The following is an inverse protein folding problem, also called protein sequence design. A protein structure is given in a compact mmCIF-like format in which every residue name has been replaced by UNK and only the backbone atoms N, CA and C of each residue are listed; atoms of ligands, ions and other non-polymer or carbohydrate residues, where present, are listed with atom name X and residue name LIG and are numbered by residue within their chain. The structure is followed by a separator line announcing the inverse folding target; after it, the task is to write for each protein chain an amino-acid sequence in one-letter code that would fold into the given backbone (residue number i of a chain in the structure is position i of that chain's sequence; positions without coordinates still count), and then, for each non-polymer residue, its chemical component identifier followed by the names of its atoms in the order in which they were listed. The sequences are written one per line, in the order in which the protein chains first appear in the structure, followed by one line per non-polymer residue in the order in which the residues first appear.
data_IF_038125344168
#
_entry.id   IF_038125344168
#
_cell.length_a   1.000
_cell.length_b   1.000
_cell.length_c   1.000
_cell.angle_alpha   90.00
_cell.angle_beta   90.00
_cell.angle_gamma   90.00
#
_symmetry.space_group_name_H-M   'P 1'
#
loop_
_entity.id
_entity.type
_entity.pdbx_description
1 polymer ?
#
# COMPACT_ATOMS: atom_id res chain seq x y z
N UNK A 1 -4.44 23.85 -25.90
CA UNK A 1 -5.13 23.90 -25.71
C UNK A 1 -5.52 24.28 -25.14
N UNK A 2 -5.96 24.34 -24.44
CA UNK A 2 -6.12 24.40 -23.27
C UNK A 2 -6.66 24.71 -22.48
N UNK A 3 -6.92 25.02 -21.66
CA UNK A 3 -7.30 25.17 -20.57
C UNK A 3 -7.86 24.70 -19.41
N UNK A 4 -8.43 24.84 -19.66
CA UNK A 4 -7.86 25.17 -18.97
C UNK A 4 -8.74 25.36 -17.10
N UNK A 5 -8.59 25.33 -17.01
CA UNK A 5 -8.39 24.98 -15.72
C UNK A 5 -7.45 25.98 -15.55
N UNK A 6 -7.13 26.99 -15.08
CA UNK A 6 -6.28 27.14 -15.34
C UNK A 6 -5.89 28.18 -13.77
N UNK A 7 -6.18 28.51 -12.72
CA UNK A 7 -5.69 28.93 -11.70
C UNK A 7 -3.85 28.67 -11.43
N UNK A 8 -3.42 29.66 -10.99
CA UNK A 8 -2.29 29.53 -10.56
C UNK A 8 -1.74 28.58 -9.54
N UNK A 9 -2.89 27.60 -9.04
CA UNK A 9 -2.23 26.46 -8.34
C UNK A 9 -2.51 25.47 -9.09
N UNK A 10 -3.47 25.27 -10.22
CA UNK A 10 -3.50 23.78 -10.86
C UNK A 10 -2.46 24.08 -12.16
N UNK A 11 -2.02 25.23 -12.14
CA UNK A 11 -0.71 25.32 -12.98
C UNK A 11 0.72 24.20 -12.79
N UNK A 12 0.49 24.78 -11.41
CA UNK A 12 1.92 23.87 -10.58
C UNK A 12 1.64 21.95 -10.80
N UNK A 13 3.03 22.11 -11.12
CA UNK A 13 2.85 20.41 -11.17
C UNK A 13 2.94 20.16 -9.87
N UNK A 14 2.09 19.03 -9.17
CA UNK A 14 2.60 18.13 -7.85
C UNK A 14 4.17 18.00 -7.81
N UNK A 15 4.46 17.73 -6.45
CA UNK A 15 5.75 17.18 -6.18
C UNK A 15 5.88 15.52 -6.79
N UNK A 16 7.03 15.13 -6.60
CA UNK A 16 6.85 13.72 -6.91
C UNK A 16 6.61 13.14 -5.63
N UNK A 17 6.61 13.31 -4.58
CA UNK A 17 5.99 12.58 -3.10
C UNK A 17 4.04 12.75 -3.39
N UNK A 18 3.54 13.86 -3.62
CA UNK A 18 2.12 14.13 -4.27
C UNK A 18 1.73 13.24 -5.02
N UNK A 19 2.31 13.10 -5.99
CA UNK A 19 2.01 12.65 -7.47
C UNK A 19 1.96 11.05 -7.10
N UNK A 20 3.10 10.51 -6.57
CA UNK A 20 2.80 8.79 -6.11
C UNK A 20 2.07 8.77 -5.11
N UNK A 21 1.97 9.43 -4.01
CA UNK A 21 1.09 9.27 -3.42
C UNK A 21 -0.56 9.31 -3.78
N UNK A 22 -0.84 10.18 -4.40
CA UNK A 22 -1.98 10.23 -5.55
C UNK A 22 -2.84 8.74 -5.97
N UNK A 23 -1.49 8.30 -6.53
CA UNK A 23 -1.39 6.92 -6.81
C UNK A 23 -1.49 5.65 -6.77
N UNK A 24 -1.20 6.16 -5.16
CA UNK A 24 -1.02 4.99 -4.42
C UNK A 24 -2.80 5.23 -3.68
N UNK A 25 -3.62 6.48 -3.49
CA UNK A 25 -4.54 6.20 -3.24
C UNK A 25 -5.56 5.90 -4.15
N UNK A 26 -5.39 5.97 -5.23
CA UNK A 26 -6.28 5.13 -7.07
C UNK A 26 -5.93 3.82 -7.00
N UNK A 27 -4.80 3.30 -6.35
CA UNK A 27 -4.60 1.97 -6.83
C UNK A 27 -4.91 1.42 -4.84
N UNK A 28 -5.38 2.02 -4.05
CA UNK A 28 -6.07 1.37 -2.49
C UNK A 28 -7.86 1.54 -3.13
N UNK A 29 -8.68 2.10 -4.06
CA UNK A 29 -9.96 1.60 -3.94
C UNK A 29 -10.17 0.63 -4.60
N UNK A 30 -8.97 -0.20 -5.28
CA UNK A 30 -8.88 -1.52 -5.71
C UNK A 30 -8.92 -2.79 -4.78
N UNK A 31 -8.49 -2.98 -3.28
CA UNK A 31 -8.74 -3.06 -1.97
C UNK A 31 -9.98 -4.11 -2.00
N UNK A 32 -9.86 -4.98 -1.85
CA UNK A 32 -11.22 -6.03 -1.52
C UNK A 32 -11.57 -6.40 -0.10
N UNK A 33 -10.77 -6.09 0.59
CA UNK A 33 -11.22 -6.05 2.02
C UNK A 33 -11.32 -4.49 2.51
N UNK A 34 -12.37 -4.25 3.02
CA UNK A 34 -12.64 -2.83 3.46
C UNK A 34 -11.86 -2.52 5.34
N UNK A 35 -11.67 -3.29 5.54
CA UNK A 35 -10.86 -3.23 7.15
C UNK A 35 -9.76 -2.86 7.18
N UNK A 36 -9.27 -2.66 5.55
CA UNK A 36 -7.24 -2.17 5.81
C UNK A 36 -7.35 -1.45 4.41
N UNK A 37 -8.47 -1.14 3.89
CA UNK A 37 -8.70 -0.57 2.54
C UNK A 37 -6.71 -0.11 2.36
N UNK A 38 -5.90 0.17 1.39
CA UNK A 38 -4.65 0.25 1.02
C UNK A 38 -4.25 0.04 -0.08
N UNK A 39 -3.61 1.03 -0.38
CA UNK A 39 -3.04 0.74 -1.31
C UNK A 39 -1.02 1.25 -1.46
N UNK A 40 -0.67 0.80 -1.93
CA UNK A 40 0.76 1.01 -2.19
C UNK A 40 1.59 1.30 -3.80
N UNK A 41 2.19 1.90 -3.88
CA UNK A 41 3.04 2.36 -5.03
C UNK A 41 4.62 2.24 -4.52
N UNK A 42 5.57 1.37 -5.55
CA UNK A 42 6.74 1.53 -5.26
C UNK A 42 7.95 2.36 -6.37
N UNK A 43 8.18 3.22 -6.25
CA UNK A 43 9.08 3.69 -7.45
C UNK A 43 10.17 3.81 -7.24
N UNK A 44 10.95 4.27 -8.36
CA UNK A 44 12.65 4.71 -8.15
C UNK A 44 12.96 5.39 -9.10
N UNK A 45 13.74 6.74 -8.39
CA UNK A 45 14.15 7.15 -9.67
C UNK A 45 13.20 8.04 -10.65
N UNK A 46 11.87 8.56 -9.64
CA UNK A 46 11.04 9.16 -10.39
C UNK A 46 10.43 8.32 -11.24
N UNK A 47 10.20 6.89 -11.25
CA UNK A 47 9.46 5.95 -12.00
C UNK A 47 9.20 4.59 -11.18
N UNK A 48 7.59 4.57 -11.87
CA UNK A 48 6.76 3.52 -10.86
C UNK A 48 7.44 2.26 -11.39
N UNK A 49 7.32 1.39 -10.29
CA UNK A 49 7.98 -0.12 -10.67
C UNK A 49 7.08 -0.97 -10.74
N UNK A 50 5.88 -0.73 -9.50
CA UNK A 50 5.28 -1.42 -8.85
C UNK A 50 4.53 -1.14 -8.23
N UNK A 51 3.12 -2.04 -8.38
CA UNK A 51 1.80 -1.51 -6.81
C UNK A 51 1.50 -3.02 -6.14
N UNK A 52 1.11 -2.64 -5.19
CA UNK A 52 -0.12 -3.69 -4.33
C UNK A 52 -1.27 -2.94 -3.48
N UNK A 53 -1.98 -3.93 -3.27
CA UNK A 53 -3.49 -3.45 -2.91
C UNK A 53 -3.89 -4.41 -2.06
N UNK A 54 -4.54 -3.99 -1.18
CA UNK A 54 -4.97 -5.09 -0.06
C UNK A 54 -5.94 -6.10 -0.71
N UNK A 55 -5.59 -7.72 -1.00
CA UNK A 55 -6.36 -8.61 -1.68
C UNK A 55 -5.98 -9.32 -1.09
N UNK A 56 -6.76 -10.51 -1.61
CA UNK A 56 -6.68 -12.32 -1.54
C UNK A 56 -5.47 -12.36 -2.31
N UNK A 57 -5.12 -13.82 -1.96
CA UNK A 57 -4.18 -14.37 -3.25
C UNK A 57 -4.64 -14.41 -4.61
N UNK A 58 -4.08 -14.66 -5.41
CA UNK A 58 -4.69 -14.57 -6.68
C UNK A 58 -5.40 -16.09 -7.09
N UNK A 59 -6.57 -15.96 -7.46
CA UNK A 59 -7.49 -16.88 -7.80
C UNK A 59 -8.10 -17.41 -6.52
N UNK A 60 -8.21 -16.67 -5.02
CA UNK A 60 -8.53 -17.15 -4.42
C UNK A 60 -9.67 -15.65 -3.98
N UNK A 61 -11.04 -16.26 -3.18
CA UNK A 61 -12.01 -15.63 -2.89
C UNK A 61 -11.70 -13.83 -2.35
N UNK A 62 -12.01 -13.43 -2.22
CA UNK A 62 -12.12 -11.86 -2.04
C UNK A 62 -13.14 -11.40 -0.79
N UNK A 63 -13.11 -10.81 0.11
CA UNK A 63 -14.05 -10.09 1.11
C UNK A 63 -15.11 -9.68 0.83
N UNK A 64 -14.80 -9.52 -0.45
CA UNK A 64 -16.10 -8.04 -1.03
C UNK A 64 -17.37 -9.40 -1.52
N UNK A 65 -16.73 -10.58 -1.89
CA UNK A 65 -17.19 -11.56 -2.57
C UNK A 65 -18.02 -12.34 -1.36
N UNK A 66 -17.20 -13.13 -0.09
CA UNK A 66 -17.52 -13.97 0.72
C UNK A 66 -17.63 -13.73 1.95
N UNK A 67 -17.14 -12.12 2.14
CA UNK A 67 -17.08 -11.75 3.33
C UNK A 67 -15.49 -11.73 4.63
N UNK A 68 -15.32 -11.61 5.42
CA UNK A 68 -14.16 -11.48 6.44
C UNK A 68 -14.10 -12.82 7.06
N UNK A 69 -12.31 -13.29 6.71
CA UNK A 69 -11.69 -14.41 7.77
C UNK A 69 -11.47 -14.19 9.09
N UNK A 70 -12.31 -13.78 10.12
CA UNK A 70 -11.28 -12.50 10.93
C UNK A 70 -10.37 -14.24 11.85
N UNK A 71 -9.50 -13.29 12.32
CA UNK A 71 -9.08 -14.05 13.44
C UNK A 71 -8.67 -12.97 14.81
N UNK A 72 -8.63 -13.88 15.93
CA UNK A 72 -8.62 -13.13 17.37
C UNK A 72 -6.85 -13.24 17.44
N UNK A 73 -5.97 -12.13 17.66
CA UNK A 73 -4.67 -11.76 18.43
C UNK A 73 -4.59 -11.48 19.52
N UNK A 74 -4.16 -12.24 20.30
CA UNK A 74 -3.88 -11.88 21.89
C UNK A 74 -2.54 -11.17 22.05
N UNK A 75 -2.22 -10.35 22.38
CA UNK A 75 -0.96 -9.43 23.05
C UNK A 75 -0.18 -9.64 24.36
N UNK A 76 1.25 -9.30 24.22
CA UNK A 76 1.69 -9.43 25.59
C UNK A 76 0.62 -8.88 26.86
N UNK A 77 0.43 -7.60 25.88
CA UNK A 77 -0.38 -6.96 27.06
C UNK A 77 -1.45 -7.24 27.21
N UNK A 78 -2.01 -8.57 27.25
CA UNK A 78 -3.39 -9.38 27.25
C UNK A 78 -4.45 -8.79 26.43
N UNK A 79 -4.04 -7.68 25.53
CA UNK A 79 -5.42 -7.72 24.76
C UNK A 79 -5.77 -8.18 23.61
N UNK A 80 -6.23 -7.95 22.69
CA UNK A 80 -7.34 -8.91 22.07
C UNK A 80 -7.65 -7.87 21.23
N UNK A 81 -6.90 -8.18 19.82
CA UNK A 81 -7.21 -7.83 18.54
C UNK A 81 -7.52 -8.52 17.66
N UNK A 82 -8.95 -8.25 16.66
CA UNK A 82 -9.18 -9.15 15.27
C UNK A 82 -8.87 -8.53 14.22
N UNK A 83 -8.37 -9.64 13.33
CA UNK A 83 -7.78 -9.27 12.36
C UNK A 83 -8.72 -10.22 10.79
N UNK A 84 -8.28 -9.32 9.58
CA UNK A 84 -9.17 -10.51 8.96
C UNK A 84 -7.53 -11.19 8.14
N UNK A 85 -7.71 -12.28 7.79
CA UNK A 85 -7.04 -13.35 7.23
C UNK A 85 -6.96 -13.86 6.16
N UNK A 86 -8.10 -12.97 5.32
CA UNK A 86 -8.29 -13.66 4.28
C UNK A 86 -7.65 -13.09 3.21
N UNK A 87 -6.85 -11.67 3.82
CA UNK A 87 -5.69 -10.62 2.39
C UNK A 87 -4.21 -10.94 3.02
N UNK A 88 -3.64 -10.15 1.59
CA UNK A 88 -2.68 -10.10 1.61
C UNK A 88 -2.41 -8.30 2.07
N UNK A 89 -1.54 -8.52 2.52
CA UNK A 89 -1.51 -6.69 2.61
C UNK A 89 -0.75 -6.18 1.68
N UNK A 90 -1.17 -4.77 1.24
CA UNK A 90 -0.75 -4.06 -0.25
C UNK A 90 0.86 -4.22 -0.21
N UNK A 91 2.00 -3.84 1.16
CA UNK A 91 3.00 -3.64 0.81
C UNK A 91 3.53 -5.29 0.25
N UNK A 92 2.93 -6.44 0.99
CA UNK A 92 3.28 -7.53 0.49
C UNK A 92 3.31 -8.04 -0.93
N UNK A 93 1.44 -7.76 -1.55
CA UNK A 93 1.10 -7.46 -2.46
C UNK A 93 2.45 -7.05 -4.03
N UNK A 94 2.83 -5.72 -2.78
CA UNK A 94 3.82 -5.22 -3.84
C UNK A 94 5.07 -5.90 -4.25
N UNK A 95 5.79 -6.44 -3.30
CA UNK A 95 6.95 -7.54 -3.02
C UNK A 95 6.63 -8.23 -3.52
N UNK A 96 5.34 -9.33 -3.76
CA UNK A 96 5.29 -10.18 -4.48
C UNK A 96 5.32 -9.93 -6.12
N UNK A 97 4.36 -8.66 -6.37
CA UNK A 97 5.28 -8.33 -7.84
C UNK A 97 5.92 -8.25 -8.50
N UNK A 98 7.43 -7.25 -7.45
CA UNK A 98 8.37 -6.95 -7.96
C UNK A 98 9.05 -8.24 -8.18
N UNK A 99 8.88 -9.12 -7.35
CA UNK A 99 9.13 -10.67 -7.39
C UNK A 99 9.27 -11.50 -8.38
N UNK A 100 7.50 -11.16 -8.63
CA UNK A 100 6.87 -12.39 -10.32
C UNK A 100 7.30 -11.31 -11.46
N UNK A 101 7.55 -10.46 -11.74
CA UNK A 101 8.07 -9.85 -12.69
C UNK A 101 9.72 -10.05 -12.93
N UNK A 102 9.86 -9.83 -11.45
CA UNK A 102 11.52 -10.50 -11.41
C UNK A 102 12.16 -8.53 -11.75
N UNK A 103 11.81 -7.97 -11.06
CA UNK A 103 12.60 -6.60 -10.80
C UNK A 103 12.67 -6.20 -9.52
N UNK A 104 13.95 -5.62 -9.39
CA UNK A 104 14.53 -4.97 -7.98
C UNK A 104 13.89 -4.01 -7.81
N UNK A 105 13.78 -4.24 -6.30
CA UNK A 105 13.42 -2.75 -5.26
C UNK A 105 14.05 -2.21 -4.65
N UNK A 106 14.91 -3.02 -4.73
CA UNK A 106 16.32 -2.16 -3.89
C UNK A 106 16.55 -0.45 -4.10
N UNK A 107 16.51 -0.04 -3.16
CA UNK A 107 16.76 1.55 -3.04
C UNK A 107 15.70 2.49 -3.25
N UNK A 108 14.66 1.95 -3.66
CA UNK A 108 13.31 2.25 -4.15
C UNK A 108 12.57 2.84 -2.99
N UNK A 109 11.84 3.78 -3.56
CA UNK A 109 10.85 4.51 -2.24
C UNK A 109 9.38 3.79 -2.35
N UNK A 110 8.94 3.57 -1.33
CA UNK A 110 7.20 3.07 -1.26
C UNK A 110 6.86 3.65 -0.38
N UNK A 111 5.46 3.97 -0.91
CA UNK A 111 4.35 5.29 -1.01
C UNK A 111 3.13 4.53 -0.90
N UNK A 112 2.47 4.92 1.00
CA UNK A 112 1.46 3.75 0.98
C UNK A 112 0.69 4.96 2.20
N UNK A 113 -0.76 4.66 1.90
CA UNK A 113 -1.61 5.64 2.84
C UNK A 113 -1.60 5.39 4.22
N UNK A 114 -1.01 4.22 4.54
CA UNK A 114 -0.83 4.27 6.40
C UNK A 114 0.37 3.34 6.38
N UNK A 115 0.70 3.74 7.47
CA UNK A 115 2.66 3.59 8.50
C UNK A 115 2.00 1.60 7.86
N UNK A 116 3.16 1.03 7.58
CA UNK A 116 3.59 -0.31 7.02
C UNK A 116 3.49 -0.89 8.89
N UNK A 117 2.78 -2.07 8.92
CA UNK A 117 2.89 -2.92 10.44
C UNK A 117 4.12 -3.55 10.03
N UNK A 118 4.75 -3.63 11.48
CA UNK A 118 5.74 -4.28 12.11
C UNK A 118 6.48 -5.70 10.67
N UNK A 119 5.51 -6.36 10.49
CA UNK A 119 5.82 -7.41 9.57
C UNK A 119 6.00 -6.72 8.19
N UNK A 120 5.22 -5.74 7.33
CA UNK A 120 5.53 -5.25 6.55
C UNK A 120 6.84 -4.54 6.09
N UNK A 121 7.39 -3.45 7.58
CA UNK A 121 8.37 -2.59 7.40
C UNK A 121 9.34 -3.64 7.51
N UNK A 122 9.53 -4.79 8.32
CA UNK A 122 10.62 -5.76 8.14
C UNK A 122 11.34 -6.28 6.83
N UNK A 123 10.06 -6.70 6.23
CA UNK A 123 10.13 -7.06 4.77
C UNK A 123 10.83 -5.84 3.77
N UNK A 124 10.28 -4.84 4.00
CA UNK A 124 10.62 -3.55 3.06
C UNK A 124 12.04 -3.16 3.54
N UNK A 125 12.15 -3.19 4.33
CA UNK A 125 13.91 -2.90 5.14
C UNK A 125 14.99 -4.36 4.10
N UNK A 126 14.19 -5.65 4.42
CA UNK A 126 15.04 -6.77 3.84
C UNK A 126 14.96 -6.61 2.52
N UNK A 127 13.62 -6.04 1.53
CA UNK A 127 14.22 -5.95 0.25
C UNK A 127 14.76 -4.53 -0.47
N UNK A 128 15.63 -3.87 0.89
CA UNK A 128 16.50 -2.61 0.51
C UNK A 128 15.84 -1.57 0.31
N UNK A 129 13.81 -1.40 0.62
CA UNK A 129 13.81 0.03 0.31
C UNK A 129 14.47 1.13 1.27
N UNK A 130 14.75 2.02 0.58
CA UNK A 130 15.55 3.17 0.74
C UNK A 130 14.40 4.16 1.73
N UNK A 131 13.15 4.73 1.42
CA UNK A 131 11.97 5.50 1.98
C UNK A 131 11.27 5.05 1.99
N UNK A 132 10.11 5.39 2.79
CA UNK A 132 8.60 5.12 3.23
C UNK A 132 8.15 6.29 3.30
N UNK A 133 7.18 6.58 2.68
CA UNK A 133 6.53 7.84 2.61
C UNK A 133 4.94 7.12 2.73
N UNK A 134 4.21 7.54 4.02
CA UNK A 134 3.06 7.58 4.32
C UNK A 134 2.39 8.83 4.36
N UNK A 135 1.09 8.85 3.77
CA UNK A 135 0.01 9.53 3.83
C UNK A 135 -0.41 9.85 5.26
N UNK A 136 -1.03 8.62 6.18
CA UNK A 136 -1.10 8.82 7.25
C UNK A 136 -0.31 7.99 8.59
N UNK A 137 -0.56 8.56 9.95
CA UNK A 137 -0.25 7.68 10.78
C UNK A 137 -1.26 6.44 11.26
N UNK A 138 -0.45 5.19 11.21
CA UNK A 138 -1.04 3.99 11.67
C UNK A 138 -2.24 4.40 12.94
N UNK A 139 -2.79 4.44 13.00
CA UNK A 139 -4.06 4.61 14.26
C UNK A 139 -4.42 3.12 14.94
N UNK A 140 -4.09 3.27 15.86
CA UNK A 140 -4.08 2.26 17.17
C UNK A 140 -5.70 2.42 17.79
N UNK A 141 -6.47 2.60 17.39
CA UNK A 141 -7.67 2.87 18.13
C UNK A 141 -8.82 2.65 17.57
#
# INVERSE_FOLDING_TARGET
MTDHINDKESSKRPSWDDYFMEVANAISKRATCDRGKSGCVIAKDRQFIVSGYVGSPSGFPHCDEVGHHMKKVTHENGSITEHCMRTVHAEQNAICQAAKIGVSISGATIYTRMTPCRTCAMLLINCGIKRVVCERKYHQG
#
